data_IF_208788422012
#
_entry.id   IF_208788422012
#
_cell.length_a   1.000
_cell.length_b   1.000
_cell.length_c   1.000
_cell.angle_alpha   90.00
_cell.angle_beta   90.00
_cell.angle_gamma   90.00
#
_symmetry.space_group_name_H-M   'P 1'
#
loop_
_entity.id
_entity.type
_entity.pdbx_description
1 polymer ?
#
# COMPACT_ATOMS: atom_id res chain seq x y z
N UNK A 1 -32.26 2.54 -9.88
CA UNK A 1 -30.38 2.00 -10.38
C UNK A 1 -29.37 2.26 -9.46
N UNK A 2 -28.58 1.35 -9.27
CA UNK A 2 -27.59 2.64 -8.60
C UNK A 2 -27.03 3.22 -8.99
N UNK A 3 -26.33 4.33 -8.91
CA UNK A 3 -25.34 5.30 -9.21
C UNK A 3 -23.91 6.01 -8.35
N UNK A 4 -23.17 5.95 -8.81
CA UNK A 4 -21.99 6.63 -8.22
C UNK A 4 -21.62 7.55 -8.57
N UNK A 5 -21.23 8.73 -8.21
CA UNK A 5 -20.63 9.52 -8.31
C UNK A 5 -18.85 10.19 -7.30
N UNK A 6 -18.18 10.64 -8.07
CA UNK A 6 -16.81 11.01 -7.54
C UNK A 6 -16.75 12.00 -6.79
N UNK A 7 -17.42 12.27 -5.34
CA UNK A 7 -17.01 13.78 -4.64
C UNK A 7 -15.71 14.00 -4.55
N UNK A 8 -14.89 13.39 -4.30
CA UNK A 8 -13.55 13.83 -4.24
C UNK A 8 -12.45 12.88 -4.60
N UNK A 9 -11.39 13.16 -5.35
CA UNK A 9 -10.25 12.03 -5.38
C UNK A 9 -8.68 12.95 -5.63
N UNK A 10 -8.19 12.94 -4.19
CA UNK A 10 -6.72 13.00 -4.22
C UNK A 10 -5.72 11.59 -4.56
N UNK A 11 -4.51 12.15 -4.54
CA UNK A 11 -3.89 10.98 -5.44
C UNK A 11 -3.99 9.20 -4.40
N UNK A 12 -4.41 9.63 -3.46
CA UNK A 12 -4.34 8.03 -2.58
C UNK A 12 -4.95 7.76 -2.12
N UNK A 13 -6.22 8.52 -1.80
CA UNK A 13 -7.72 8.96 -0.76
C UNK A 13 -8.73 9.27 -2.14
N UNK A 14 -9.56 8.71 -2.44
CA UNK A 14 -11.20 9.07 -2.89
C UNK A 14 -12.15 8.56 -1.41
N UNK A 15 -13.56 9.72 -2.14
CA UNK A 15 -14.57 9.72 -1.58
C UNK A 15 -15.87 9.78 -2.62
N UNK A 16 -16.55 8.98 -2.60
CA UNK A 16 -17.81 8.49 -3.83
C UNK A 16 -18.52 8.63 -3.35
N UNK A 17 -19.88 8.90 -4.09
CA UNK A 17 -21.58 9.09 -3.17
C UNK A 17 -22.55 7.58 -3.86
N UNK A 18 -22.75 7.21 -3.45
CA UNK A 18 -23.77 6.13 -3.79
C UNK A 18 -25.32 6.77 -3.77
N UNK A 19 -26.05 6.48 -4.68
CA UNK A 19 -27.17 7.01 -4.88
C UNK A 19 -28.29 5.58 -5.23
N UNK A 20 -29.59 5.56 -5.08
CA UNK A 20 -30.64 4.39 -5.08
C UNK A 20 -29.66 3.23 -4.22
N UNK A 21 -28.78 3.01 -3.58
CA UNK A 21 -28.09 2.57 -2.55
C UNK A 21 -28.29 1.97 -0.80
N UNK A 22 -28.18 0.66 -0.41
CA UNK A 22 -28.75 0.40 0.73
C UNK A 22 -27.22 0.12 1.22
N UNK A 23 -27.48 0.55 2.83
CA UNK A 23 -26.29 0.09 3.78
C UNK A 23 -25.64 -1.82 3.40
N UNK A 24 -26.45 -2.65 3.28
CA UNK A 24 -25.66 -4.37 2.82
C UNK A 24 -25.05 -3.96 1.72
N UNK A 25 -25.40 -3.01 0.53
CA UNK A 25 -24.11 -3.26 -0.44
C UNK A 25 -23.41 -2.20 -0.05
N UNK A 26 -22.97 -1.41 0.32
CA UNK A 26 -21.93 -0.54 0.72
C UNK A 26 -21.14 -1.03 1.60
N UNK A 27 -21.59 -2.30 2.60
CA UNK A 27 -21.14 -3.07 3.43
C UNK A 27 -20.34 -3.92 2.42
N UNK A 28 -21.08 -4.66 1.61
CA UNK A 28 -19.98 -5.59 0.69
C UNK A 28 -19.43 -5.02 -0.06
N UNK A 29 -19.12 -4.05 -0.72
CA UNK A 29 -18.07 -3.26 -0.93
C UNK A 29 -16.86 -2.86 -0.28
N UNK A 30 -17.05 -2.51 0.75
CA UNK A 30 -16.30 -2.30 1.88
C UNK A 30 -15.29 -3.60 2.53
N UNK A 31 -16.12 -4.47 2.15
CA UNK A 31 -15.26 -6.09 2.68
C UNK A 31 -14.62 -6.28 1.44
N UNK A 32 -15.31 -6.03 0.30
CA UNK A 32 -13.95 -6.21 -1.22
C UNK A 32 -12.37 -5.55 -1.38
N UNK A 33 -12.82 -4.06 -1.01
CA UNK A 33 -11.85 -3.02 -0.87
C UNK A 33 -11.47 -4.05 0.07
N UNK A 34 -11.17 -4.10 1.29
CA UNK A 34 -10.54 -4.36 2.41
C UNK A 34 -9.75 -5.16 2.21
N UNK A 35 -10.10 -6.77 1.29
CA UNK A 35 -9.85 -7.75 1.79
C UNK A 35 -9.25 -8.79 0.36
N UNK A 36 -10.18 -8.40 -0.59
CA UNK A 36 -10.59 -9.11 -1.83
C UNK A 36 -10.17 -8.33 -3.20
N UNK A 37 -9.56 -7.29 -2.74
CA UNK A 37 -8.80 -7.04 -4.77
C UNK A 37 -7.49 -7.83 -4.19
N UNK A 38 -7.39 -8.25 -5.50
CA UNK A 38 -5.70 -8.90 -6.03
C UNK A 38 -5.22 -7.85 -5.61
N UNK A 39 -3.43 -8.01 -5.02
CA UNK A 39 -2.02 -7.19 -5.24
C UNK A 39 -0.96 -7.96 -4.63
N UNK A 40 -0.28 -7.40 -6.08
CA UNK A 40 1.49 -7.84 -5.73
C UNK A 40 1.77 -7.12 -4.40
N UNK A 41 2.35 -8.26 -3.75
CA UNK A 41 3.15 -7.62 -2.36
C UNK A 41 4.48 -8.57 -2.39
N UNK A 42 5.38 -8.26 -1.77
CA UNK A 42 6.82 -9.11 -1.61
C UNK A 42 6.64 -10.25 -0.62
N UNK A 43 6.41 -11.44 -0.72
CA UNK A 43 6.45 -12.80 -0.18
C UNK A 43 7.37 -13.71 0.67
N UNK A 44 8.21 -13.84 -0.65
CA UNK A 44 9.72 -14.41 -0.26
C UNK A 44 11.08 -13.70 -0.28
N UNK A 45 11.70 -13.50 0.80
CA UNK A 45 13.09 -13.01 0.61
C UNK A 45 14.27 -13.74 0.58
N UNK A 46 15.11 -13.91 -0.25
CA UNK A 46 16.44 -14.68 -0.25
C UNK A 46 17.53 -13.69 0.32
N UNK A 47 18.07 -14.03 1.20
CA UNK A 47 19.36 -13.16 1.69
C UNK A 47 20.53 -14.14 1.47
N UNK A 48 21.64 -12.71 0.57
CA UNK A 48 23.05 -13.84 0.53
C UNK A 48 23.71 -13.27 1.81
N UNK A 49 24.13 -14.47 2.73
CA UNK A 49 25.11 -14.42 3.67
C UNK A 49 26.26 -14.32 3.94
N UNK A 50 27.30 -14.37 4.44
CA UNK A 50 28.58 -14.14 4.45
C UNK A 50 29.60 -13.50 4.09
N UNK A 51 30.68 -13.31 4.66
CA UNK A 51 31.92 -12.46 4.01
C UNK A 51 32.19 -12.11 2.62
N UNK A 52 32.97 -11.06 2.46
CA UNK A 52 32.79 -10.89 0.96
C UNK A 52 33.97 -10.02 0.76
N UNK A 53 35.17 -10.04 -0.34
CA UNK A 53 36.00 -9.77 -0.32
C UNK A 53 36.13 -9.07 -2.09
N UNK A 54 35.77 -7.38 -1.80
CA UNK A 54 35.15 -6.52 -2.90
C UNK A 54 36.70 -6.46 -3.32
N UNK A 55 37.05 -6.50 -4.83
CA UNK A 55 38.00 -5.87 -5.78
C UNK A 55 38.08 -4.69 -6.00
N UNK A 56 39.39 -4.13 -5.44
CA UNK A 56 39.49 -2.63 -5.74
C UNK A 56 39.61 -2.59 -7.23
N UNK A 57 39.97 -2.98 -7.96
CA UNK A 57 40.21 -2.92 -9.30
C UNK A 57 39.28 -2.43 -10.31
N UNK A 58 38.46 -3.93 -9.65
CA UNK A 58 37.06 -4.18 -10.56
C UNK A 58 35.48 -4.71 -10.15
N UNK A 59 35.94 -4.28 -8.88
CA UNK A 59 34.85 -3.91 -7.83
C UNK A 59 33.63 -5.33 -7.80
N UNK A 60 34.14 -6.25 -8.26
CA UNK A 60 34.24 -7.78 -8.40
C UNK A 60 34.03 -8.32 -6.57
N UNK A 61 32.60 -8.59 -6.20
CA UNK A 61 32.70 -9.42 -4.77
C UNK A 61 32.77 -11.04 -4.93
N UNK A 62 33.69 -11.31 -4.38
CA UNK A 62 34.34 -12.33 -4.07
C UNK A 62 33.51 -13.19 -2.35
N UNK A 63 33.14 -14.43 -2.81
CA UNK A 63 33.30 -14.76 -1.20
C UNK A 63 34.26 -14.98 -0.86
N UNK A 64 34.54 -14.82 0.19
CA UNK A 64 35.47 -15.00 1.28
C UNK A 64 35.85 -15.97 1.62
N UNK A 65 37.14 -16.76 1.49
CA UNK A 65 37.72 -18.18 1.53
C UNK A 65 37.43 -18.83 0.39
N UNK A 66 37.08 -18.12 -0.79
CA UNK A 66 36.37 -19.22 -2.47
C UNK A 66 37.34 -18.20 -3.35
N UNK A 67 37.85 -16.81 -2.86
CA UNK A 67 38.98 -16.22 -3.89
C UNK A 67 40.10 -17.39 -4.63
N UNK A 68 39.61 -17.19 -5.93
CA UNK A 68 40.38 -17.95 -6.31
C UNK A 68 42.16 -18.17 -6.52
N UNK A 69 42.60 -19.47 -6.06
CA UNK A 69 44.18 -19.41 -5.62
C UNK A 69 44.60 -19.19 -6.89
N UNK A 70 44.99 -18.21 -7.13
CA UNK A 70 45.94 -17.73 -8.52
C UNK A 70 47.53 -18.30 -7.81
N UNK A 71 48.58 -18.22 -9.08
CA UNK A 71 49.82 -18.77 -9.00
C UNK A 71 50.58 -18.22 -7.41
N UNK A 72 49.85 -17.32 -7.69
CA UNK A 72 50.71 -17.23 -5.83
C UNK A 72 50.10 -16.52 -5.15
N UNK A 73 49.04 -17.08 -4.85
CA UNK A 73 47.71 -16.17 -3.23
C UNK A 73 46.57 -16.12 -3.69
N UNK A 74 46.12 -15.46 -3.20
CA UNK A 74 44.08 -15.60 -3.37
C UNK A 74 44.29 -14.14 -4.19
N UNK A 75 43.00 -14.44 -4.80
CA UNK A 75 42.74 -13.38 -5.88
C UNK A 75 41.21 -12.90 -6.26
N UNK A 76 41.50 -12.30 -7.15
CA UNK A 76 39.62 -11.85 -7.27
C UNK A 76 39.78 -12.84 -8.38
N UNK A 77 38.40 -13.35 -8.84
CA UNK A 77 38.12 -14.38 -9.46
C UNK A 77 37.82 -13.58 -10.58
N UNK A 78 37.29 -12.49 -10.93
CA UNK A 78 37.27 -11.40 -12.76
C UNK A 78 38.16 -11.35 -13.05
N UNK A 79 39.14 -10.58 -12.46
CA UNK A 79 40.04 -9.64 -13.24
C UNK A 79 41.55 -10.65 -12.53
N UNK A 80 41.87 -11.41 -11.75
CA UNK A 80 42.77 -11.96 -11.23
C UNK A 80 44.20 -11.10 -10.15
N UNK A 81 43.63 -10.24 -10.06
CA UNK A 81 44.34 -9.27 -9.50
C UNK A 81 44.59 -9.61 -7.51
N UNK A 82 46.14 -9.93 -7.40
CA UNK A 82 46.28 -10.37 -6.12
C UNK A 82 45.39 -9.41 -4.79
N UNK A 83 44.64 -10.30 -3.95
CA UNK A 83 44.70 -9.97 -2.56
C UNK A 83 45.85 -9.83 -1.59
N UNK A 84 46.64 -8.80 -1.31
CA UNK A 84 47.98 -9.10 -0.57
C UNK A 84 47.15 -8.01 0.72
N UNK A 85 47.03 -6.90 0.64
CA UNK A 85 46.87 -5.80 1.24
C UNK A 85 45.19 -5.55 1.38
N UNK A 86 44.55 -5.12 3.03
CA UNK A 86 43.23 -4.63 2.78
C UNK A 86 43.40 -3.29 2.16
N UNK A 87 41.72 -2.44 2.16
CA UNK A 87 42.01 -1.37 1.50
C UNK A 87 42.66 -1.28 0.54
N UNK A 88 43.67 -1.62 0.36
CA UNK A 88 44.66 -1.53 -0.94
C UNK A 88 43.70 -2.20 -2.50
N UNK A 89 43.78 -3.35 -2.49
CA UNK A 89 43.45 -4.81 -3.30
C UNK A 89 42.19 -4.91 -3.34
N UNK A 90 42.07 -5.08 -2.26
CA UNK A 90 40.14 -5.87 -2.26
C UNK A 90 39.37 -4.99 -0.48
N UNK A 91 38.37 -4.87 0.02
CA UNK A 91 37.67 -4.16 1.01
C UNK A 91 36.62 -4.87 1.16
N UNK A 92 36.93 -5.76 2.67
CA UNK A 92 36.08 -6.47 3.29
C UNK A 92 34.59 -6.26 3.80
N UNK A 93 33.68 -6.96 3.71
CA UNK A 93 32.15 -6.09 3.77
C UNK A 93 31.43 -7.85 4.35
N UNK A 94 30.74 -7.52 5.19
CA UNK A 94 29.96 -8.51 6.22
C UNK A 94 28.74 -8.35 5.96
N UNK A 95 28.05 -9.54 5.58
CA UNK A 95 26.32 -9.66 6.08
C UNK A 95 25.49 -9.28 7.43
N UNK A 96 26.33 -9.45 8.32
CA UNK A 96 26.35 -9.08 9.45
C UNK A 96 25.30 -7.89 10.00
N UNK A 97 24.37 -7.34 10.18
CA UNK A 97 23.68 -5.93 10.64
C UNK A 97 22.82 -6.61 11.65
N UNK A 98 23.00 -5.15 12.20
CA UNK A 98 21.70 -5.39 13.42
C UNK A 98 20.22 -5.85 14.20
N UNK A 99 19.64 -5.31 12.29
CA UNK A 99 18.38 -5.92 12.53
C UNK A 99 18.18 -6.90 11.95
N UNK A 100 17.55 -8.42 12.49
CA UNK A 100 17.44 -9.42 11.81
C UNK A 100 16.48 -9.72 10.93
N UNK A 101 17.33 -10.69 9.92
CA UNK A 101 16.37 -11.22 8.20
C UNK A 101 14.71 -10.76 8.60
N UNK A 102 14.40 -11.25 8.92
CA UNK A 102 12.91 -11.73 9.40
C UNK A 102 12.43 -10.00 9.23
N UNK A 103 12.70 -9.04 10.21
CA UNK A 103 12.57 -8.00 10.73
C UNK A 103 12.81 -7.28 9.56
N UNK A 104 14.11 -7.34 8.19
CA UNK A 104 13.86 -6.61 7.29
C UNK A 104 13.06 -7.25 5.76
N UNK A 105 13.00 -8.64 6.02
CA UNK A 105 11.50 -9.28 5.23
C UNK A 105 10.50 -8.77 5.52
N UNK A 106 9.53 -8.02 6.93
CA UNK A 106 8.40 -8.07 7.17
C UNK A 106 8.51 -6.31 6.81
N UNK A 107 9.72 -5.88 6.72
CA UNK A 107 9.49 -4.25 6.38
C UNK A 107 9.39 -4.21 4.79
N UNK A 108 9.85 -5.51 4.02
CA UNK A 108 10.10 -5.12 2.36
C UNK A 108 8.85 -5.99 2.18
N UNK A 109 7.90 -6.66 2.92
CA UNK A 109 6.69 -7.43 2.59
C UNK A 109 5.60 -6.32 2.65
N UNK A 110 5.73 -5.11 3.75
CA UNK A 110 4.99 -3.85 3.59
C UNK A 110 5.54 -2.50 2.65
N UNK A 111 6.13 -2.87 1.65
CA UNK A 111 6.78 -1.94 1.20
C UNK A 111 5.45 -2.65 -0.45
N UNK A 112 4.68 -0.78 -0.80
CA UNK A 112 4.43 -1.12 -1.62
C UNK A 112 4.60 -1.40 -3.36
N UNK A 113 4.06 -2.15 -3.84
CA UNK A 113 4.45 -2.98 -5.15
C UNK A 113 3.33 -2.73 -5.98
N UNK A 114 3.62 -2.03 -6.82
CA UNK A 114 2.73 -1.68 -8.12
C UNK A 114 2.00 -2.92 -9.05
N UNK A 115 0.60 -3.10 -8.79
CA UNK A 115 -0.02 -4.08 -9.24
C UNK A 115 -1.04 -3.43 -10.23
N UNK A 116 -0.42 -4.37 -11.56
CA UNK A 116 -1.51 -4.37 -12.80
C UNK A 116 -2.19 -6.17 -12.63
N UNK A 117 -3.25 -5.79 -12.16
CA UNK A 117 -4.29 -7.16 -12.05
C UNK A 117 -4.48 -7.63 -13.40
N UNK A 118 -4.41 -7.10 -14.62
CA UNK A 118 -3.92 -7.43 -16.21
C UNK A 118 -3.31 -8.40 -16.30
N UNK A 119 -1.96 -7.56 -16.14
CA UNK A 119 -0.78 -8.15 -16.41
C UNK A 119 0.09 -9.38 -15.87
N UNK A 120 -0.69 -9.73 -14.52
CA UNK A 120 -0.06 -10.42 -13.31
C UNK A 120 -1.11 -11.66 -13.06
N UNK A 121 -0.92 -12.75 -12.63
CA UNK A 121 -2.10 -13.80 -12.57
C UNK A 121 -1.49 -14.66 -11.42
N UNK A 122 -2.47 -15.29 -10.16
CA UNK A 122 -2.46 -16.12 -9.11
C UNK A 122 -1.44 -17.25 -9.80
N UNK A 123 -0.26 -17.72 -9.30
CA UNK A 123 0.56 -19.01 -9.32
C UNK A 123 -0.29 -20.36 -10.07
N UNK A 124 -1.60 -20.01 -9.00
CA UNK A 124 -1.98 -21.25 -9.08
C UNK A 124 -3.01 -20.91 -10.46
N UNK A 125 -3.29 -20.00 -11.25
CA UNK A 125 -3.94 -20.08 -12.57
C UNK A 125 -3.09 -19.46 -13.36
N UNK A 126 -1.89 -19.48 -13.17
CA UNK A 126 -1.35 -18.95 -14.27
C UNK A 126 -1.05 -19.84 -15.68
N UNK A 127 -1.13 -19.17 -16.70
CA UNK A 127 -1.38 -20.74 -17.98
C UNK A 127 0.46 -21.12 -17.66
N UNK A 128 1.10 -20.49 -17.55
CA UNK A 128 2.57 -21.38 -17.83
C UNK A 128 2.84 -21.91 -16.36
N UNK A 129 2.34 -21.79 -14.96
CA UNK A 129 2.75 -22.63 -14.11
C UNK A 129 1.70 -23.72 -13.34
N UNK A 130 0.44 -23.22 -13.98
CA UNK A 130 -0.55 -23.96 -13.41
C UNK A 130 -0.49 -25.51 -12.75
N UNK A 131 0.46 -25.78 -13.55
CA UNK A 131 0.61 -27.74 -14.15
C UNK A 131 1.99 -28.30 -13.36
N UNK A 132 2.44 -27.21 -12.96
CA UNK A 132 3.97 -27.69 -12.49
C UNK A 132 3.47 -27.63 -10.67
N UNK A 133 4.35 -28.42 -10.20
CA UNK A 133 4.54 -28.87 -8.76
C UNK A 133 5.09 -27.16 -7.87
N UNK A 134 4.51 -26.87 -6.52
CA UNK A 134 4.44 -25.39 -5.65
C UNK A 134 6.14 -25.16 -6.31
N UNK A 135 6.82 -25.98 -5.73
CA UNK A 135 8.41 -25.53 -5.90
C UNK A 135 8.66 -24.85 -7.05
N UNK A 136 8.27 -25.32 -8.21
CA UNK A 136 8.71 -24.85 -9.53
C UNK A 136 7.92 -23.79 -10.00
N UNK A 137 7.39 -23.53 -9.42
CA UNK A 137 6.07 -22.22 -9.76
C UNK A 137 6.75 -20.49 -10.04
N UNK A 138 6.50 -19.34 -10.30
CA UNK A 138 7.29 -18.66 -10.42
C UNK A 138 7.99 -17.70 -11.27
N UNK A 139 6.88 -18.51 -12.67
CA UNK A 139 7.24 -17.42 -14.25
C UNK A 139 7.27 -15.79 -13.97
N UNK A 140 7.83 -14.91 -14.69
CA UNK A 140 7.37 -13.74 -15.13
C UNK A 140 6.42 -13.02 -15.21
N UNK A 141 5.09 -14.28 -15.51
CA UNK A 141 3.60 -13.65 -15.69
C UNK A 141 3.48 -13.80 -13.77
N UNK A 142 4.11 -14.18 -13.32
CA UNK A 142 2.95 -14.64 -11.93
C UNK A 142 3.68 -13.40 -10.93
N UNK A 143 5.71 -13.93 -10.71
CA UNK A 143 6.25 -13.33 -9.96
C UNK A 143 6.64 -11.89 -10.76
N UNK A 144 7.14 -11.04 -9.62
CA UNK A 144 7.78 -9.84 -9.91
C UNK A 144 9.67 -9.80 -8.88
N UNK A 145 10.38 -10.11 -9.63
CA UNK A 145 11.41 -9.89 -8.73
C UNK A 145 12.61 -8.73 -8.16
N UNK A 146 12.42 -8.03 -7.54
CA UNK A 146 13.32 -7.16 -6.96
C UNK A 146 14.50 -7.66 -6.54
N UNK A 147 16.04 -6.75 -6.28
CA UNK A 147 17.26 -6.94 -5.82
C UNK A 147 17.76 -5.69 -5.26
N UNK A 148 18.28 -5.96 -4.09
CA UNK A 148 18.88 -5.05 -3.40
C UNK A 148 20.13 -5.31 -2.91
N UNK A 149 21.20 -4.74 -3.81
CA UNK A 149 22.38 -4.90 -3.09
C UNK A 149 23.28 -3.46 -2.69
N UNK A 150 23.78 -2.74 -1.33
CA UNK A 150 23.88 -1.79 -1.18
C UNK A 150 25.31 -2.19 0.21
N UNK A 151 25.73 -0.88 0.14
CA UNK A 151 26.99 -1.24 1.14
C UNK A 151 26.70 -0.19 2.21
N UNK A 152 27.18 -0.32 3.12
CA UNK A 152 27.42 0.49 4.59
C UNK A 152 28.21 1.59 4.31
N UNK A 153 28.34 2.78 5.19
CA UNK A 153 29.10 4.01 4.42
C UNK A 153 29.50 3.99 6.46
N UNK A 154 30.44 5.01 6.41
CA UNK A 154 31.03 5.99 7.71
C UNK A 154 30.04 6.37 8.63
N UNK A 155 29.95 6.36 9.21
CA UNK A 155 28.39 7.03 10.01
C UNK A 155 27.11 6.48 9.93
N UNK A 156 27.03 5.47 9.09
CA UNK A 156 26.12 4.88 8.80
C UNK A 156 25.35 5.43 7.33
N UNK A 157 24.97 4.67 6.71
CA UNK A 157 23.48 4.63 5.63
C UNK A 157 22.46 4.21 5.78
N UNK A 158 21.17 4.68 5.75
CA UNK A 158 20.04 4.33 5.55
C UNK A 158 19.59 3.69 4.45
N UNK A 159 19.11 2.33 4.14
CA UNK A 159 18.70 1.69 2.81
C UNK A 159 17.32 2.08 3.25
N UNK A 160 16.78 2.22 1.29
CA UNK A 160 15.51 2.58 1.62
C UNK A 160 14.70 1.87 0.39
N UNK A 161 13.76 1.61 0.51
CA UNK A 161 13.01 1.02 -0.98
C UNK A 161 13.51 1.79 -2.17
N UNK A 162 14.34 3.23 -2.14
CA UNK A 162 14.62 3.47 -3.34
C UNK A 162 16.17 2.64 -3.62
N UNK A 163 16.64 1.65 -2.87
CA UNK A 163 17.44 0.88 -3.51
C UNK A 163 17.43 -0.48 -4.04
N UNK A 164 16.11 -0.79 -3.59
CA UNK A 164 15.42 -1.74 -4.51
C UNK A 164 15.15 -1.26 -5.87
N UNK A 165 15.73 -2.55 -6.79
CA UNK A 165 15.57 -2.72 -8.05
C UNK A 165 14.88 -3.91 -8.57
N UNK A 166 13.54 -3.14 -9.22
CA UNK A 166 12.88 -4.49 -10.25
C UNK A 166 13.88 -5.22 -11.30
N UNK A 167 13.36 -6.37 -11.75
CA UNK A 167 14.23 -6.95 -12.63
C UNK A 167 13.99 -7.31 -13.68
N UNK A 168 12.62 -6.16 -13.99
CA UNK A 168 11.47 -6.21 -15.32
C UNK A 168 11.97 -4.66 -15.50
N UNK A 169 10.99 -4.63 -16.41
CA UNK A 169 10.91 -2.72 -16.97
C UNK A 169 10.55 -1.81 -15.79
N UNK A 170 10.51 -0.54 -16.11
CA UNK A 170 10.46 0.23 -15.08
C UNK A 170 9.02 1.31 -14.92
N UNK A 171 8.09 0.03 -15.20
CA UNK A 171 6.93 -0.09 -14.75
C UNK A 171 6.68 -0.67 -13.09
N UNK A 172 7.31 -1.89 -13.08
CA UNK A 172 7.55 -2.37 -11.44
C UNK A 172 8.50 -1.92 -10.47
N UNK A 173 8.88 -0.83 -10.43
CA UNK A 173 9.64 0.14 -9.87
C UNK A 173 8.53 0.45 -8.70
N UNK A 174 9.26 0.52 -7.36
CA UNK A 174 8.62 1.33 -6.22
C UNK A 174 7.99 2.68 -6.42
N UNK A 175 6.81 2.86 -6.49
CA UNK A 175 6.47 4.43 -6.76
C UNK A 175 7.20 5.50 -6.30
N UNK A 176 7.74 6.64 -6.50
CA UNK A 176 8.16 7.58 -6.19
C UNK A 176 7.89 8.01 -4.62
N UNK A 177 6.89 8.33 -4.47
CA UNK A 177 6.42 8.61 -3.03
C UNK A 177 6.52 7.89 -2.09
N UNK A 178 6.83 6.46 -2.04
CA UNK A 178 7.14 5.49 -1.27
C UNK A 178 8.68 4.94 -1.42
N UNK A 179 9.30 5.71 -2.06
CA UNK A 179 10.87 5.24 -2.30
C UNK A 179 11.88 5.14 -0.71
N UNK A 180 10.87 6.37 -0.42
CA UNK A 180 11.89 6.79 1.25
C UNK A 180 12.13 5.97 2.64
N UNK A 181 11.14 4.85 1.60
CA UNK A 181 10.71 3.99 2.95
C UNK A 181 11.51 3.54 3.80
N UNK A 182 12.39 3.10 5.19
CA UNK A 182 13.30 3.19 5.30
C UNK A 182 13.24 1.20 5.56
N UNK A 183 14.27 0.37 5.04
CA UNK A 183 14.47 -0.83 5.28
C UNK A 183 15.11 -1.39 6.25
N UNK A 184 16.71 -0.82 6.28
CA UNK A 184 17.93 -1.26 7.81
C UNK A 184 19.17 0.15 7.44
N UNK A 185 19.39 0.06 8.42
CA UNK A 185 20.43 0.99 8.62
C UNK A 185 21.95 -0.03 8.54
N UNK A 186 22.70 0.41 7.53
CA UNK A 186 24.51 -0.26 7.38
C UNK A 186 25.31 0.49 7.98
N UNK A 187 26.47 0.08 8.68
CA UNK A 187 27.77 0.97 9.28
C UNK A 187 28.67 0.24 7.86
N UNK A 188 29.90 1.05 8.41
CA UNK A 188 31.21 0.79 7.50
C UNK A 188 31.33 -0.78 8.11
N UNK A 189 32.15 -1.46 6.49
CA UNK A 189 32.19 -2.87 6.75
C UNK A 189 30.77 -3.56 6.34
N UNK A 190 30.03 -3.31 6.52
CA UNK A 190 28.56 -3.78 6.22
C UNK A 190 27.79 -3.69 5.06
N UNK A 191 27.56 -5.02 4.07
CA UNK A 191 26.75 -5.08 2.95
C UNK A 191 25.18 -5.72 3.78
N UNK A 192 24.67 -5.73 2.42
CA UNK A 192 23.24 -6.23 2.17
C UNK A 192 22.59 -6.72 0.84
N UNK A 193 22.99 -8.23 0.46
CA UNK A 193 22.39 -8.40 -1.00
C UNK A 193 21.26 -9.44 -0.76
N UNK A 194 19.62 -9.16 -1.40
CA UNK A 194 18.77 -10.12 -1.46
C UNK A 194 18.53 -9.48 -2.54
N UNK A 195 17.63 -11.15 -2.62
CA UNK A 195 16.39 -11.37 -3.80
C UNK A 195 15.33 -11.15 -3.08
N UNK A 196 14.18 -10.40 -3.88
CA UNK A 196 12.78 -10.36 -3.04
C UNK A 196 11.89 -10.61 -4.28
N UNK A 197 11.12 -11.68 -4.04
CA UNK A 197 10.22 -12.04 -5.03
C UNK A 197 8.74 -11.79 -4.98
N UNK A 198 8.05 -11.08 -5.08
CA UNK A 198 6.72 -10.51 -4.65
C UNK A 198 5.66 -11.14 -5.62
N UNK A 199 4.83 -11.86 -5.16
CA UNK A 199 3.42 -12.74 -6.14
C UNK A 199 2.12 -11.82 -5.48
N UNK A 200 1.17 -12.48 -6.54
CA UNK A 200 -0.43 -11.81 -6.29
C UNK A 200 -1.09 -12.93 -4.75
N UNK A 201 -1.74 -12.16 -4.42
CA UNK A 201 -2.10 -12.69 -2.86
C UNK A 201 -3.74 -11.89 -2.77
N UNK A 202 -4.58 -12.02 -1.40
CA UNK A 202 -5.62 -11.39 -1.35
C UNK A 202 -5.11 -11.03 0.16
N UNK A 203 -5.73 -9.51 0.41
CA UNK A 203 -6.06 -8.70 1.97
C UNK A 203 -6.38 -9.34 2.79
N UNK A 204 -7.17 -10.41 2.78
CA UNK A 204 -7.84 -11.30 3.69
C UNK A 204 -7.18 -12.44 4.55
N UNK A 205 -6.00 -13.14 3.30
CA UNK A 205 -4.71 -13.90 4.01
C UNK A 205 -3.91 -12.92 4.79
N UNK A 206 -3.59 -12.48 4.14
CA UNK A 206 -2.33 -11.34 4.80
C UNK A 206 -2.49 -10.20 4.64
N UNK A 207 -2.27 -9.30 5.49
CA UNK A 207 -2.40 -7.50 5.36
C UNK A 207 -1.28 -6.53 4.22
N UNK A 208 -0.47 -7.89 4.13
CA UNK A 208 0.83 -6.71 3.22
C UNK A 208 0.27 -6.79 1.60
N UNK A 209 -0.82 -8.13 1.52
CA UNK A 209 -2.10 -7.77 0.25
C UNK A 209 -3.28 -6.78 0.13
N UNK A 210 -3.30 -6.15 1.77
CA UNK A 210 -4.23 -5.24 1.20
C UNK A 210 -3.97 -3.96 0.49
N UNK A 211 -4.53 -3.58 0.08
CA UNK A 211 -4.26 -2.61 -0.75
C UNK A 211 -5.42 -1.15 -0.29
N UNK A 212 -6.11 -1.11 0.37
CA UNK A 212 -6.82 0.03 0.95
C UNK A 212 -6.66 -0.29 2.17
N UNK A 213 -6.63 0.97 2.86
CA UNK A 213 -7.00 1.38 4.45
C UNK A 213 -8.12 2.30 4.21
N UNK A 214 -8.44 2.65 5.89
CA UNK A 214 -9.56 3.46 6.20
C UNK A 214 -10.65 3.43 5.56
N UNK A 215 -11.44 2.10 5.14
CA UNK A 215 -12.74 2.20 4.43
C UNK A 215 -14.02 2.28 4.99
N UNK A 216 -14.16 3.98 4.85
CA UNK A 216 -15.15 4.06 5.98
C UNK A 216 -16.55 3.97 4.94
N UNK A 217 -17.86 3.88 5.24
CA UNK A 217 -19.14 4.56 4.88
C UNK A 217 -19.88 5.27 5.88
N UNK A 218 -20.88 5.98 5.58
CA UNK A 218 -21.60 6.95 5.96
C UNK A 218 -22.65 7.17 5.10
N UNK A 219 -24.13 7.32 5.80
CA UNK A 219 -25.28 8.13 5.27
C UNK A 219 -24.74 9.45 4.89
N UNK A 220 -25.10 9.86 3.47
CA UNK A 220 -25.37 11.32 3.50
C UNK A 220 -25.97 11.96 3.77
N UNK A 221 -25.71 13.15 4.75
CA UNK A 221 -26.33 13.81 5.35
C UNK A 221 -26.46 15.31 4.54
N UNK A 222 -27.59 16.07 5.27
CA UNK A 222 -28.06 17.62 5.11
C UNK A 222 -28.33 17.93 6.37
N UNK A 223 -27.42 19.21 6.12
CA UNK A 223 -27.62 20.01 7.38
C UNK A 223 -28.76 21.03 7.41
N UNK A 224 -29.37 21.14 8.41
CA UNK A 224 -30.88 22.75 8.28
C UNK A 224 -30.41 23.01 9.55
N UNK A 225 -30.67 24.59 9.58
CA UNK A 225 -30.58 24.99 10.97
C UNK A 225 -32.32 25.34 12.00
N UNK A 226 -32.53 24.62 13.00
CA UNK A 226 -33.29 24.36 13.47
C UNK A 226 -33.47 25.56 14.63
N UNK A 227 -32.22 26.52 15.23
CA UNK A 227 -32.82 27.36 16.04
C UNK A 227 -31.42 28.78 15.37
N UNK A 228 -32.35 29.52 14.74
CA UNK A 228 -31.21 30.68 14.51
C UNK A 228 -30.80 31.64 15.35
N UNK A 229 -31.10 31.58 16.81
CA UNK A 229 -30.45 32.29 17.81
C UNK A 229 -28.97 31.20 18.11
N UNK A 230 -29.55 30.19 18.30
CA UNK A 230 -27.87 29.25 18.98
C UNK A 230 -26.89 28.69 17.42
N UNK A 231 -27.44 28.93 16.17
CA UNK A 231 -27.28 28.88 15.41
C UNK A 231 -25.90 29.94 15.19
N UNK A 232 -26.54 31.78 15.37
CA UNK A 232 -25.36 32.70 15.18
C UNK A 232 -24.69 32.26 16.24
N UNK A 233 -24.92 31.54 17.66
CA UNK A 233 -23.81 31.80 18.82
C UNK A 233 -22.91 30.22 18.24
N UNK A 234 -23.01 29.44 17.24
CA UNK A 234 -22.35 28.58 16.64
C UNK A 234 -21.03 28.95 15.66
N UNK A 235 -22.23 30.06 14.78
CA UNK A 235 -20.77 30.43 13.69
C UNK A 235 -20.56 31.40 13.88
N UNK A 236 -20.13 32.17 14.97
CA UNK A 236 -19.77 33.62 15.63
C UNK A 236 -18.64 32.80 16.48
N UNK A 237 -18.73 31.55 17.27
CA UNK A 237 -16.90 30.79 16.80
C UNK A 237 -15.95 30.68 16.15
N UNK A 238 -16.04 31.11 15.42
CA UNK A 238 -15.32 30.96 13.70
C UNK A 238 -14.94 29.52 13.19
N UNK A 239 -16.44 29.22 12.93
CA UNK A 239 -16.54 27.63 12.00
C UNK A 239 -15.83 28.40 10.63
N UNK A 240 -15.47 27.55 9.81
CA UNK A 240 -15.18 27.49 8.52
C UNK A 240 -16.54 27.45 7.74
N UNK A 241 -17.78 26.88 8.50
CA UNK A 241 -18.81 27.15 7.31
C UNK A 241 -19.96 28.38 8.40
N UNK A 242 -20.37 29.40 7.55
CA UNK A 242 -21.34 30.42 7.84
C UNK A 242 -22.89 29.94 7.60
N UNK A 243 -23.93 31.01 7.96
CA UNK A 243 -25.39 31.43 7.52
C UNK A 243 -24.89 31.34 5.96
N UNK A 244 -24.22 32.31 5.50
CA UNK A 244 -24.34 32.03 3.93
C UNK A 244 -24.28 31.42 2.88
N UNK A 245 -23.86 29.91 4.05
CA UNK A 245 -23.60 28.61 3.36
C UNK A 245 -25.13 27.76 3.19
N UNK A 246 -25.83 28.02 3.70
CA UNK A 246 -27.54 27.73 3.84
C UNK A 246 -28.39 28.00 3.08
N UNK A 247 -28.55 27.41 1.88
CA UNK A 247 -29.68 27.97 1.14
C UNK A 247 -31.11 27.43 1.44
N UNK A 248 -31.81 28.73 1.89
CA UNK A 248 -33.04 28.27 2.45
C UNK A 248 -33.27 27.53 3.88
N UNK A 249 -32.23 27.82 4.54
CA UNK A 249 -32.16 26.90 6.19
C UNK A 249 -31.71 25.82 5.84
N UNK A 250 -31.21 25.22 4.81
CA UNK A 250 -30.17 23.79 4.49
C UNK A 250 -28.93 24.05 3.98
N UNK A 251 -27.97 23.02 4.15
CA UNK A 251 -27.00 22.42 3.88
C UNK A 251 -27.06 21.58 2.96
N UNK A 252 -26.79 21.80 1.63
CA UNK A 252 -26.79 19.91 0.85
C UNK A 252 -24.95 19.53 0.13
N UNK A 253 -24.30 20.58 0.15
CA UNK A 253 -23.04 20.15 -0.25
C UNK A 253 -22.30 19.12 1.18
N UNK A 254 -21.70 18.27 -0.25
CA UNK A 254 -21.48 17.40 0.85
C UNK A 254 -20.26 17.84 1.65
N UNK A 255 -19.08 18.55 0.53
CA UNK A 255 -17.87 19.15 1.76
C UNK A 255 -18.12 19.75 2.70
N UNK A 256 -19.07 20.58 2.22
CA UNK A 256 -19.25 21.28 3.44
C UNK A 256 -20.08 20.96 4.89
N UNK A 257 -20.86 20.15 4.40
CA UNK A 257 -21.73 18.90 5.60
C UNK A 257 -20.62 18.48 6.38
N UNK A 258 -19.63 17.96 5.57
CA UNK A 258 -18.78 17.73 6.06
C UNK A 258 -17.65 18.41 7.11
N UNK A 259 -17.35 19.88 6.77
CA UNK A 259 -16.40 20.43 7.33
C UNK A 259 -17.81 20.82 8.52
N UNK A 260 -18.72 21.33 8.62
CA UNK A 260 -19.74 21.35 9.59
C UNK A 260 -19.23 20.57 10.68
N UNK A 261 -19.37 18.57 10.08
CA UNK A 261 -19.48 18.05 11.42
C UNK A 261 -18.20 17.98 12.15
N UNK A 262 -17.26 18.12 11.35
CA UNK A 262 -15.61 18.29 11.91
C UNK A 262 -15.89 19.54 12.71
N UNK A 263 -16.09 20.64 13.07
CA UNK A 263 -16.06 22.11 13.15
C UNK A 263 -17.53 22.02 14.59
N UNK A 264 -18.16 20.89 14.40
CA UNK A 264 -19.33 21.07 15.33
C UNK A 264 -18.78 20.04 16.69
N UNK A 265 -18.14 18.96 15.67
CA UNK A 265 -16.94 17.96 17.01
C UNK A 265 -16.21 18.89 17.89
N UNK A 266 -15.30 19.86 16.88
CA UNK A 266 -14.60 20.13 17.78
C UNK A 266 -14.55 21.35 18.84
N UNK A 267 -15.55 22.12 18.58
CA UNK A 267 -16.68 23.39 19.51
C UNK A 267 -17.14 22.22 20.47
N UNK A 268 -17.63 21.14 20.26
CA UNK A 268 -18.59 20.44 21.04
C UNK A 268 -18.63 19.57 22.38
N UNK A 269 -18.26 18.56 22.54
CA UNK A 269 -18.28 17.55 23.68
C UNK A 269 -16.89 17.93 24.34
N UNK A 270 -16.68 18.07 25.53
CA UNK A 270 -15.46 18.57 26.52
C UNK A 270 -15.25 19.85 26.64
N UNK A 271 -15.56 20.80 25.66
CA UNK A 271 -15.57 22.11 25.52
C UNK A 271 -16.25 22.97 26.66
N UNK A 272 -17.52 22.73 27.16
CA UNK A 272 -18.53 23.11 28.13
C UNK A 272 -19.07 24.20 27.36
N UNK A 273 -19.12 23.99 25.82
CA UNK A 273 -19.94 24.91 25.04
C UNK A 273 -21.07 24.22 24.31
N UNK A 274 -21.35 23.06 24.49
CA UNK A 274 -22.38 21.97 24.04
C UNK A 274 -23.90 22.37 24.00
N UNK A 275 -24.06 23.19 25.58
CA UNK A 275 -25.47 23.57 25.74
C UNK A 275 -25.90 24.83 25.02
N UNK A 276 -24.74 25.50 24.66
CA UNK A 276 -25.47 27.12 24.24
C UNK A 276 -25.60 26.92 22.66
N UNK A 277 -25.10 25.90 21.79
CA UNK A 277 -25.17 25.69 20.45
C UNK A 277 -26.01 24.29 20.11
N UNK A 278 -26.66 23.40 21.40
CA UNK A 278 -26.87 22.07 21.13
C UNK A 278 -28.94 22.25 20.37
N UNK A 279 -29.04 21.85 19.68
CA UNK A 279 -30.61 21.77 18.84
C UNK A 279 -30.28 23.29 17.48
N UNK A 280 -28.83 23.45 17.62
CA UNK A 280 -28.43 24.89 17.01
C UNK A 280 -29.00 24.23 15.08
N UNK A 281 -27.83 23.28 14.31
CA UNK A 281 -28.34 22.51 13.74
C UNK A 281 -28.89 20.68 13.22
N UNK A 282 -29.56 20.57 12.77
CA UNK A 282 -30.04 19.13 12.42
C UNK A 282 -29.59 18.82 11.19
N UNK A 283 -28.48 17.15 11.62
CA UNK A 283 -28.38 16.74 10.34
C UNK A 283 -29.35 15.65 10.03
N UNK A 284 -29.85 15.76 8.49
CA UNK A 284 -30.93 14.77 8.49
C UNK A 284 -30.24 13.76 7.21
N UNK A 285 -30.47 12.15 7.66
CA UNK A 285 -30.03 11.89 6.06
C UNK A 285 -30.77 11.17 5.27
N UNK A 286 -29.79 11.37 4.01
CA UNK A 286 -30.94 10.94 3.18
C UNK A 286 -30.85 9.80 2.37
N UNK A 287 -31.87 9.45 2.35
CA UNK A 287 -32.49 7.89 2.47
C UNK A 287 -31.98 7.54 0.75
N UNK A 288 -30.67 6.40 1.16
CA UNK A 288 -30.80 5.23 -0.12
C UNK A 288 -29.41 6.23 -0.50
N UNK A 289 -28.61 7.43 -0.21
CA UNK A 289 -27.36 7.63 -0.59
C UNK A 289 -26.35 7.60 0.55
N UNK A 290 -25.21 7.03 0.51
CA UNK A 290 -24.16 7.03 1.39
C UNK A 290 -22.84 7.30 0.41
N UNK A 291 -21.92 7.94 1.73
CA UNK A 291 -20.46 8.68 1.01
C UNK A 291 -19.68 7.20 1.12
N UNK A 292 -18.92 6.75 0.64
CA UNK A 292 -17.77 5.72 1.10
C UNK A 292 -16.05 6.24 0.71
N UNK A 293 -15.07 6.21 1.53
CA UNK A 293 -14.17 6.98 1.58
C UNK A 293 -13.09 5.79 1.68
N UNK A 294 -12.18 5.68 0.87
CA UNK A 294 -10.77 5.06 1.77
C UNK A 294 -9.61 5.87 1.31
N UNK A 295 -8.39 5.29 1.69
CA UNK A 295 -7.40 5.38 0.84
C UNK A 295 -6.70 4.09 -0.06
N UNK A 296 -5.78 4.22 -0.37
CA UNK A 296 -5.21 3.15 -1.15
C UNK A 296 -3.23 2.99 -0.73
N UNK A 297 -2.41 2.23 -0.58
CA UNK A 297 -1.24 2.26 -0.18
C UNK A 297 -0.51 2.83 -1.37
N UNK A 298 -0.89 2.96 -2.37
CA UNK A 298 0.19 3.40 -3.54
C UNK A 298 0.33 2.50 -4.43
N UNK A 299 -0.07 1.43 -4.47
CA UNK A 299 0.07 -0.20 -5.12
C UNK A 299 -0.95 -0.40 -6.67
N UNK A 300 -1.94 0.53 -6.21
CA UNK A 300 -2.74 0.86 -7.55
C UNK A 300 -3.66 2.18 -6.86
N UNK A 301 -4.40 2.65 -8.38
CA UNK A 301 -5.07 4.07 -7.97
C UNK A 301 -6.28 4.01 -6.87
N UNK A 302 -6.69 4.81 -6.48
CA UNK A 302 -8.28 4.80 -5.40
C UNK A 302 -9.28 4.14 -6.87
N UNK A 303 -9.44 4.63 -8.10
CA UNK A 303 -10.33 4.31 -9.12
C UNK A 303 -9.97 3.00 -9.67
N UNK A 304 -8.85 2.67 -9.97
CA UNK A 304 -8.61 1.07 -9.81
C UNK A 304 -8.95 0.03 -9.26
N UNK A 305 -8.68 0.78 -7.65
CA UNK A 305 -9.11 -0.46 -6.57
C UNK A 305 -10.68 -0.30 -6.58
N UNK A 306 -11.53 0.90 -6.49
CA UNK A 306 -12.65 0.50 -6.68
C UNK A 306 -13.20 -0.11 -7.54
N UNK A 307 -12.89 -0.32 -9.04
CA UNK A 307 -12.93 -0.55 -9.98
C UNK A 307 -12.94 -2.61 -9.83
N UNK A 308 -11.81 -2.39 -9.63
CA UNK A 308 -11.49 -4.29 -9.00
C UNK A 308 -12.42 -5.10 -7.97
N UNK A 309 -12.66 -3.71 -6.95
CA UNK A 309 -13.58 -4.32 -6.27
C UNK A 309 -15.37 -4.61 -6.36
N UNK A 310 -15.47 -3.54 -7.01
CA UNK A 310 -16.87 -4.02 -8.31
C UNK A 310 -16.79 -5.44 -9.05
N UNK A 311 -15.64 -5.87 -9.87
CA UNK A 311 -15.64 -6.99 -10.62
C UNK A 311 -15.45 -7.77 -9.90
N UNK A 312 -14.71 -7.78 -8.93
CA UNK A 312 -14.13 -8.94 -7.76
C UNK A 312 -16.15 -9.32 -7.21
N UNK A 313 -16.52 -8.44 -6.47
CA UNK A 313 -18.15 -8.63 -6.21
C UNK A 313 -18.56 -9.28 -7.27
N UNK A 314 -18.68 -8.97 -8.70
CA UNK A 314 -19.79 -8.92 -9.60
C UNK A 314 -19.40 -10.94 -9.80
N UNK A 315 -18.19 -11.27 -10.00
CA UNK A 315 -17.54 -12.39 -10.23
C UNK A 315 -17.75 -13.41 -9.17
N UNK A 316 -17.83 -13.12 -7.37
CA UNK A 316 -18.71 -13.87 -6.72
C UNK A 316 -20.07 -13.95 -6.76
N UNK A 317 -21.01 -13.05 -7.29
CA UNK A 317 -22.12 -13.46 -7.67
C UNK A 317 -22.39 -14.51 -8.46
N UNK A 318 -21.55 -14.18 -9.62
CA UNK A 318 -21.59 -14.98 -10.83
C UNK A 318 -21.52 -16.10 -10.49
N UNK A 319 -20.61 -16.95 -9.92
CA UNK A 319 -19.62 -18.51 -8.92
C UNK A 319 -21.33 -18.86 -8.41
N UNK A 320 -21.67 -17.68 -7.37
CA UNK A 320 -22.98 -18.41 -6.55
C UNK A 320 -23.83 -18.60 -7.63
N UNK A 321 -24.12 -17.70 -9.03
CA UNK A 321 -25.40 -18.12 -9.55
C UNK A 321 -25.35 -19.59 -10.19
N UNK A 322 -24.09 -19.70 -11.04
CA UNK A 322 -23.68 -21.19 -11.74
C UNK A 322 -23.95 -22.14 -10.55
N UNK A 323 -23.35 -22.07 -9.51
CA UNK A 323 -23.25 -23.15 -8.56
C UNK A 323 -25.03 -23.81 -8.19
N UNK A 324 -25.99 -22.64 -7.90
CA UNK A 324 -27.22 -22.51 -7.78
C UNK A 324 -28.09 -23.41 -8.63
N UNK A 325 -27.45 -22.66 -10.32
CA UNK A 325 -28.37 -23.70 -11.69
C UNK A 325 -27.92 -24.82 -11.55
N UNK A 326 -26.90 -25.22 -11.15
CA UNK A 326 -26.33 -26.49 -11.03
C UNK A 326 -26.88 -27.57 -10.05
N UNK A 327 -27.26 -27.27 -9.15
CA UNK A 327 -27.98 -27.45 -8.18
C UNK A 327 -29.92 -27.67 -8.40
N UNK A 328 -29.86 -26.69 -9.39
CA UNK A 328 -31.93 -26.66 -9.19
C UNK A 328 -32.00 -27.38 -10.82
N UNK A 329 -30.61 -27.83 -11.71
CA UNK A 329 -30.78 -28.77 -12.49
C UNK A 329 -30.81 -29.94 -12.67
#
# INVERSE_FOLDING_TARGET
MVSVEIISQEDDMITVLFKDSDRAMLNAVRRNLMGHIPKMAIDTVRFQMGTYDQCVKCEHLNPAGVARRTAGGTGCSKCDAAFEKEDEDYIVWETNYAIPDEMIAQRLAMIPVPTDIEAYSFEESCPDCKDLVDEDRGCPTCNMIYTLRAFGAKGGRTITARDLTFLGDDSGNVPEAYRDIPITTLHEGQMIELWATARMGYGVNHAKWSTTAGVTFEPRQIASISNDKRAKTLFDMGLRISKKDFKDGKLEDVHKVSDLKKDMHNVGPGTGLSDDFDDAITLEDVKGEYLLSFETDGSMTPAEALNAAFNRLAERFSAIKEDIDHVIA
#
